data_IF_971672494041
#
_entry.id   IF_971672494041
#
_cell.length_a   1.000
_cell.length_b   1.000
_cell.length_c   1.000
_cell.angle_alpha   90.00
_cell.angle_beta   90.00
_cell.angle_gamma   90.00
#
_symmetry.space_group_name_H-M   'P 1'
#
loop_
_entity.id
_entity.type
_entity.pdbx_description
1 polymer ?
#
# COMPACT_ATOMS: atom_id res chain seq x y z
N UNK A 1 29.20 -17.80 -2.88
CA UNK A 1 30.33 -17.88 -2.61
C UNK A 1 31.13 -17.75 -4.37
N UNK A 2 31.91 -17.40 -4.53
CA UNK A 2 32.89 -17.43 -5.93
C UNK A 2 33.67 -18.99 -6.10
N UNK A 3 33.86 -19.65 -7.18
CA UNK A 3 34.61 -20.54 -7.27
C UNK A 3 35.59 -20.21 -8.13
N UNK A 4 36.99 -20.56 -7.70
CA UNK A 4 38.19 -20.51 -8.25
C UNK A 4 38.83 -21.36 -9.21
N UNK A 5 39.08 -21.63 -9.82
CA UNK A 5 39.14 -23.12 -10.79
C UNK A 5 41.09 -22.33 -11.49
N UNK A 6 41.83 -23.22 -10.99
CA UNK A 6 43.14 -23.28 -11.58
C UNK A 6 43.65 -24.18 -12.08
N UNK A 7 43.97 -24.29 -13.77
CA UNK A 7 44.23 -25.08 -14.23
C UNK A 7 45.19 -25.04 -15.27
N UNK A 8 46.55 -26.03 -15.44
CA UNK A 8 47.21 -26.02 -16.77
C UNK A 8 47.16 -26.59 -18.35
N UNK A 9 45.51 -26.60 -18.38
CA UNK A 9 45.17 -26.80 -19.62
C UNK A 9 43.17 -25.90 -19.49
N UNK A 10 42.93 -25.92 -20.82
CA UNK A 10 41.64 -25.68 -21.18
C UNK A 10 40.77 -26.57 -20.02
N UNK A 11 39.92 -25.94 -19.36
CA UNK A 11 38.86 -26.18 -18.14
C UNK A 11 37.47 -25.96 -18.75
N UNK A 12 36.95 -26.73 -18.72
CA UNK A 12 34.98 -26.34 -19.01
C UNK A 12 34.00 -26.25 -17.56
N UNK A 13 33.79 -24.99 -17.49
CA UNK A 13 32.92 -25.04 -16.33
C UNK A 13 31.15 -24.90 -16.46
N UNK A 14 30.63 -25.54 -15.79
CA UNK A 14 29.07 -25.54 -16.08
C UNK A 14 28.64 -25.11 -14.56
N UNK A 15 27.42 -24.61 -14.32
CA UNK A 15 26.93 -24.51 -13.41
C UNK A 15 25.88 -24.99 -13.44
N UNK A 16 25.70 -26.64 -12.60
CA UNK A 16 23.92 -26.59 -12.63
C UNK A 16 23.26 -25.93 -11.73
N UNK A 17 22.30 -25.50 -12.31
CA UNK A 17 21.44 -24.64 -11.56
C UNK A 17 19.90 -25.40 -11.53
N UNK A 18 19.24 -25.57 -10.33
CA UNK A 18 18.49 -26.43 -9.66
C UNK A 18 16.72 -25.40 -9.63
N UNK A 19 15.99 -25.70 -10.14
CA UNK A 19 15.27 -24.41 -9.59
C UNK A 19 13.61 -25.07 -9.01
N UNK A 20 13.43 -25.07 -7.60
CA UNK A 20 12.30 -25.45 -7.15
C UNK A 20 10.73 -24.71 -7.31
N UNK A 21 9.80 -24.78 -8.07
CA UNK A 21 9.01 -23.66 -8.01
C UNK A 21 8.01 -24.37 -7.46
N UNK A 22 7.50 -23.48 -5.92
CA UNK A 22 6.48 -23.87 -5.17
C UNK A 22 5.31 -23.00 -5.29
N UNK A 23 4.12 -23.12 -6.07
CA UNK A 23 3.27 -22.34 -5.97
C UNK A 23 2.64 -21.87 -4.82
N UNK A 24 3.17 -20.52 -4.08
CA UNK A 24 2.59 -20.52 -2.92
C UNK A 24 2.44 -18.38 -3.31
N UNK A 25 0.96 -17.94 -2.27
CA UNK A 25 0.95 -16.58 -2.89
C UNK A 25 2.93 -15.70 -1.79
N UNK A 26 3.06 -14.82 -2.80
CA UNK A 26 4.83 -14.75 -2.05
C UNK A 26 3.70 -13.85 -0.60
N UNK A 27 3.57 -13.76 0.00
CA UNK A 27 3.10 -13.13 1.83
C UNK A 27 4.74 -12.67 2.22
N UNK A 28 4.94 -11.64 2.81
CA UNK A 28 6.05 -11.39 3.87
C UNK A 28 5.50 -11.51 5.11
N UNK A 29 6.74 -12.57 5.81
CA UNK A 29 6.50 -13.01 7.33
C UNK A 29 7.62 -12.67 7.34
N UNK A 30 7.46 -11.94 8.67
CA UNK A 30 8.63 -11.73 9.79
C UNK A 30 9.42 -12.79 10.44
N UNK A 31 10.82 -12.85 9.66
CA UNK A 31 11.63 -13.68 10.53
C UNK A 31 11.50 -13.54 11.93
N UNK A 32 11.95 -14.35 12.53
CA UNK A 32 12.35 -14.90 14.31
C UNK A 32 13.87 -13.76 14.38
N UNK A 33 14.64 -13.64 13.44
CA UNK A 33 15.84 -13.11 13.85
C UNK A 33 16.04 -12.13 12.24
N UNK A 34 17.18 -11.07 11.96
CA UNK A 34 17.88 -10.69 10.95
C UNK A 34 18.41 -11.28 10.03
N UNK A 35 18.04 -11.40 8.77
CA UNK A 35 18.54 -11.92 7.78
C UNK A 35 18.88 -11.07 6.26
N UNK A 36 19.81 -11.29 5.43
CA UNK A 36 20.18 -9.97 4.27
C UNK A 36 18.70 -9.98 3.73
N UNK A 37 19.09 -8.79 3.37
CA UNK A 37 17.91 -8.29 3.03
C UNK A 37 16.47 -8.23 3.36
N UNK A 38 16.48 -7.84 4.70
CA UNK A 38 15.46 -7.57 5.62
C UNK A 38 15.13 -6.59 5.45
N UNK A 39 16.16 -5.41 5.95
CA UNK A 39 16.27 -4.06 6.10
C UNK A 39 16.48 -3.32 4.98
N UNK A 40 15.42 -2.78 3.94
CA UNK A 40 15.81 -2.56 2.55
C UNK A 40 16.75 -0.71 3.01
N UNK A 41 17.10 0.11 1.55
CA UNK A 41 17.46 1.00 1.59
C UNK A 41 18.59 1.00 2.68
N UNK A 42 19.14 0.37 2.94
CA UNK A 42 20.63 -0.09 3.72
C UNK A 42 20.54 0.56 5.08
N UNK A 43 19.08 0.26 5.43
CA UNK A 43 18.70 -0.18 7.11
C UNK A 43 19.80 -0.92 7.58
N UNK A 44 20.02 -0.67 8.78
CA UNK A 44 20.68 -1.63 9.85
C UNK A 44 19.33 -2.34 10.49
N UNK A 45 20.22 -4.04 10.78
CA UNK A 45 19.36 -4.84 11.33
C UNK A 45 19.27 -5.25 12.73
N UNK A 46 18.72 -5.15 13.37
CA UNK A 46 19.12 -5.33 14.62
C UNK A 46 18.16 -6.58 15.32
N UNK A 47 18.81 -7.65 15.66
CA UNK A 47 17.92 -8.80 16.39
C UNK A 47 17.29 -8.51 18.10
N UNK A 48 16.30 -9.18 17.90
CA UNK A 48 15.60 -8.62 19.13
C UNK A 48 14.83 -10.16 19.40
N UNK A 49 14.11 -10.17 20.62
CA UNK A 49 13.95 -11.70 21.12
C UNK A 49 12.41 -11.62 21.46
N UNK A 50 11.49 -12.18 20.84
CA UNK A 50 11.73 -12.72 19.12
C UNK A 50 11.84 -11.54 18.44
N UNK A 51 12.33 -11.82 17.05
CA UNK A 51 11.89 -10.97 16.29
C UNK A 51 13.28 -9.75 15.25
N UNK A 52 12.99 -8.79 14.94
CA UNK A 52 13.89 -7.57 14.29
C UNK A 52 13.69 -6.34 14.59
N UNK A 53 14.35 -5.71 14.43
CA UNK A 53 14.42 -4.43 14.27
C UNK A 53 15.23 -3.29 13.12
N UNK A 54 14.58 -2.53 12.14
CA UNK A 54 15.46 -1.93 11.22
C UNK A 54 15.85 -0.80 11.61
N UNK A 55 16.98 0.32 11.48
CA UNK A 55 17.16 1.32 11.84
C UNK A 55 17.40 1.73 10.35
N UNK A 56 16.63 2.98 10.39
CA UNK A 56 16.46 3.47 8.99
C UNK A 56 17.40 4.85 9.07
N UNK A 57 17.98 4.52 7.77
CA UNK A 57 18.98 5.78 7.36
C UNK A 57 18.62 7.45 7.62
N UNK A 58 17.07 8.01 7.33
CA UNK A 58 16.12 8.88 7.05
C UNK A 58 15.18 8.90 7.47
N UNK A 59 14.24 10.22 7.44
CA UNK A 59 12.97 10.90 7.87
C UNK A 59 12.02 9.82 6.57
N UNK A 60 12.45 9.89 5.59
CA UNK A 60 11.51 9.29 4.49
C UNK A 60 11.12 7.83 4.50
N UNK A 61 12.21 7.13 5.28
CA UNK A 61 12.02 5.81 4.76
C UNK A 61 11.95 4.95 6.20
N UNK A 62 10.71 5.34 6.81
CA UNK A 62 9.81 5.10 7.92
C UNK A 62 9.44 3.47 8.31
N UNK A 63 9.48 2.88 7.24
CA UNK A 63 8.65 1.60 7.18
C UNK A 63 9.19 0.33 7.65
N UNK A 64 8.29 -0.82 8.13
CA UNK A 64 9.25 -1.58 9.27
C UNK A 64 10.37 -2.12 9.06
N UNK A 65 10.53 -2.09 7.60
CA UNK A 65 11.69 -2.78 6.67
C UNK A 65 12.93 -1.57 6.21
N UNK A 66 12.70 -0.27 6.46
CA UNK A 66 12.91 1.24 5.72
C UNK A 66 12.37 1.46 4.79
N UNK A 67 11.19 0.78 4.19
CA UNK A 67 10.52 1.82 3.21
C UNK A 67 10.01 2.84 2.97
N UNK A 68 10.02 3.59 2.18
CA UNK A 68 10.02 4.85 2.35
C UNK A 68 8.11 4.59 2.25
N UNK A 69 7.51 5.40 2.71
CA UNK A 69 5.57 5.27 3.19
C UNK A 69 5.07 5.72 2.43
N UNK A 70 5.32 7.11 1.56
CA UNK A 70 5.09 8.38 1.17
C UNK A 70 5.29 8.36 -0.37
N UNK A 71 4.83 8.97 -1.55
CA UNK A 71 5.29 9.58 -2.57
C UNK A 71 4.19 10.65 -3.08
N UNK A 72 4.49 11.53 -3.72
CA UNK A 72 3.77 12.33 -4.44
C UNK A 72 4.15 12.52 -5.96
N UNK A 73 2.90 13.66 -6.57
CA UNK A 73 2.69 13.51 -8.14
C UNK A 73 2.53 14.43 -8.20
N UNK A 74 2.83 15.64 -9.18
CA UNK A 74 1.85 16.43 -9.64
C UNK A 74 0.99 16.47 -10.71
N UNK A 75 0.66 15.88 -11.23
CA UNK A 75 -0.69 15.08 -12.11
C UNK A 75 0.22 14.85 -13.52
N UNK A 76 1.41 14.92 -13.61
CA UNK A 76 1.95 14.77 -14.70
C UNK A 76 3.13 13.38 -14.33
N UNK A 77 3.17 13.03 -13.45
CA UNK A 77 4.02 11.32 -12.93
C UNK A 77 3.55 10.77 -12.62
N UNK A 78 4.68 8.99 -13.03
CA UNK A 78 3.89 7.98 -12.42
C UNK A 78 5.28 7.31 -11.72
N UNK A 79 5.14 6.34 -11.13
CA UNK A 79 6.29 5.44 -10.52
C UNK A 79 5.57 3.86 -10.71
N UNK A 80 6.53 3.23 -10.96
CA UNK A 80 7.04 1.54 -11.17
C UNK A 80 7.45 1.12 -9.70
N UNK A 81 6.57 -0.29 -9.91
CA UNK A 81 6.75 -0.76 -8.41
C UNK A 81 6.59 -2.20 -9.29
N UNK A 82 7.02 -3.45 -7.66
CA UNK A 82 6.64 -4.99 -8.25
C UNK A 82 5.65 -5.10 -8.33
N UNK A 83 5.21 -6.17 -9.52
CA UNK A 83 3.75 -6.34 -10.17
C UNK A 83 3.22 -6.72 -8.48
N UNK A 84 1.66 -7.04 -8.64
CA UNK A 84 0.76 -7.51 -7.15
C UNK A 84 1.73 -8.87 -7.87
N UNK A 85 1.25 -9.18 -6.38
CA UNK A 85 1.41 -10.85 -6.46
C UNK A 85 0.01 -11.32 -7.18
N UNK A 86 0.68 -12.95 -8.09
CA UNK A 86 -0.65 -13.37 -8.66
C UNK A 86 -1.20 -14.40 -7.26
N UNK A 87 -2.02 -14.31 -6.82
CA UNK A 87 -2.58 -14.92 -5.13
C UNK A 87 -4.04 -15.43 -5.94
N UNK A 88 -4.52 -16.33 -5.19
CA UNK A 88 -6.68 -16.34 -5.32
C UNK A 88 -7.01 -15.20 -4.76
N UNK A 89 -6.71 -15.09 -3.36
CA UNK A 89 -6.84 -13.69 -2.59
C UNK A 89 -6.02 -12.43 -2.75
N UNK A 90 -6.00 -11.48 -3.15
CA UNK A 90 -5.76 -10.12 -3.11
C UNK A 90 -6.42 -8.99 -1.81
N UNK A 91 -5.76 -8.21 -1.23
CA UNK A 91 -5.44 -7.43 -0.15
C UNK A 91 -4.98 -6.02 -0.89
N UNK A 92 -5.29 -5.04 -0.99
CA UNK A 92 -5.06 -3.87 -1.46
C UNK A 92 -5.09 -2.56 -0.66
N UNK A 93 -4.63 -2.00 -0.22
CA UNK A 93 -4.96 -0.96 0.58
C UNK A 93 -3.94 0.27 0.59
N UNK A 94 -4.24 1.09 0.30
CA UNK A 94 -3.33 2.83 -0.05
C UNK A 94 -4.30 3.89 0.47
N UNK A 95 -3.25 5.14 1.15
CA UNK A 95 -3.62 6.16 1.37
C UNK A 95 -3.70 7.12 0.80
N UNK A 96 -4.60 8.07 0.59
CA UNK A 96 -4.03 9.38 -0.83
C UNK A 96 -4.54 10.42 0.32
N UNK A 97 -4.29 11.55 -0.89
CA UNK A 97 -4.43 13.18 -0.38
C UNK A 97 -4.49 13.81 -1.52
N UNK A 98 -5.62 14.45 -1.76
CA UNK A 98 -5.74 15.63 -3.04
C UNK A 98 -6.91 16.34 -2.96
N UNK A 99 -7.08 17.29 -3.86
CA UNK A 99 -8.23 18.18 -4.36
C UNK A 99 -8.55 18.16 -5.78
N UNK A 100 -8.08 16.88 -6.41
CA UNK A 100 -8.34 17.09 -7.71
C UNK A 100 -9.14 15.71 -8.02
N UNK A 101 -10.79 15.74 -8.73
CA UNK A 101 -11.55 15.21 -8.22
C UNK A 101 -11.74 13.96 -9.49
N UNK A 102 -10.56 13.86 -10.13
CA UNK A 102 -10.02 12.32 -11.17
C UNK A 102 -8.64 12.57 -10.98
N UNK A 103 -8.27 11.01 -10.91
CA UNK A 103 -6.72 10.64 -10.68
C UNK A 103 -6.80 9.20 -10.70
N UNK A 104 -5.91 8.52 -11.52
CA UNK A 104 -5.81 7.19 -11.42
C UNK A 104 -4.31 7.25 -10.29
N UNK A 105 -5.24 6.31 -9.56
CA UNK A 105 -3.92 6.00 -8.12
C UNK A 105 -3.30 4.88 -8.10
N UNK A 106 -3.85 3.48 -8.80
CA UNK A 106 -3.32 2.43 -9.05
C UNK A 106 -3.88 2.18 -10.61
N UNK A 107 -3.12 0.94 -11.23
CA UNK A 107 -2.84 0.08 -12.14
C UNK A 107 -1.63 -0.48 -12.61
N UNK A 108 -2.35 -2.00 -12.46
CA UNK A 108 -1.41 -3.13 -12.39
C UNK A 108 -2.05 -3.86 -13.36
N UNK A 109 -1.56 -3.90 -14.71
CA UNK A 109 -2.43 -4.84 -16.03
C UNK A 109 -1.33 -4.40 -17.09
N UNK A 110 -1.71 -4.52 -18.00
CA UNK A 110 -1.18 -5.20 -19.26
C UNK A 110 -0.37 -3.55 -20.02
N UNK A 111 1.04 -3.88 -20.19
CA UNK A 111 1.23 -2.36 -21.11
C UNK A 111 2.22 -3.35 -22.50
N UNK A 112 2.14 -2.59 -23.33
CA UNK A 112 3.08 -2.79 -24.82
C UNK A 112 2.33 -2.81 -26.21
N UNK A 113 2.87 -3.80 -26.91
CA UNK A 113 2.26 -4.42 -28.25
C UNK A 113 1.39 -6.11 -27.97
N UNK A 114 0.65 -5.97 -28.51
CA UNK A 114 -0.14 -7.30 -28.64
C UNK A 114 0.92 -8.75 -28.76
N UNK A 115 1.93 -8.17 -29.53
CA UNK A 115 2.55 -9.03 -30.08
C UNK A 115 4.06 -9.87 -28.88
N UNK A 116 4.16 -8.44 -28.06
CA UNK A 116 5.41 -9.09 -27.23
C UNK A 116 5.20 -10.02 -26.24
N UNK A 117 3.98 -10.53 -25.89
CA UNK A 117 3.98 -11.08 -24.80
C UNK A 117 3.18 -13.06 -25.33
N UNK A 118 3.82 -13.18 -26.37
CA UNK A 118 4.16 -14.55 -26.82
C UNK A 118 2.82 -15.46 -26.56
N UNK A 119 1.88 -15.42 -26.94
CA UNK A 119 0.79 -16.73 -26.74
C UNK A 119 -0.21 -16.42 -25.39
N UNK A 120 0.45 -15.50 -24.65
CA UNK A 120 -0.60 -15.34 -23.28
C UNK A 120 -1.11 -14.29 -23.41
N UNK A 121 -2.16 -14.10 -23.94
CA UNK A 121 -3.17 -13.05 -23.53
C UNK A 121 -3.36 -12.64 -22.16
N UNK A 122 -2.25 -11.81 -21.74
CA UNK A 122 -2.68 -11.22 -20.42
C UNK A 122 -3.47 -10.14 -20.28
N UNK A 123 -4.65 -10.44 -20.37
CA UNK A 123 -5.50 -8.83 -20.82
C UNK A 123 -5.96 -8.85 -19.03
N UNK A 124 -5.63 -9.37 -17.41
CA UNK A 124 -6.18 -9.33 -16.53
C UNK A 124 -5.35 -8.09 -15.95
N UNK A 125 -6.03 -7.03 -15.15
CA UNK A 125 -5.94 -5.88 -14.54
C UNK A 125 -6.66 -5.38 -13.39
N UNK A 126 -6.15 -4.69 -12.92
CA UNK A 126 -6.73 -4.20 -11.40
C UNK A 126 -6.56 -2.37 -11.54
N UNK A 127 -7.47 -1.69 -11.19
CA UNK A 127 -7.83 -0.49 -11.46
C UNK A 127 -8.08 0.16 -10.28
N UNK A 128 -7.45 0.96 -9.37
CA UNK A 128 -8.13 1.87 -8.26
C UNK A 128 -8.08 3.49 -8.94
N UNK A 129 -9.16 4.56 -9.20
CA UNK A 129 -9.13 5.19 -9.41
C UNK A 129 -10.38 6.16 -8.97
N UNK A 130 -9.96 7.49 -8.50
CA UNK A 130 -11.04 8.69 -8.17
C UNK A 130 -11.49 9.26 -9.56
N UNK A 131 -13.03 9.18 -9.64
CA UNK A 131 -13.60 9.89 -10.53
C UNK A 131 -15.16 10.71 -9.95
N UNK A 132 -14.74 11.82 -10.18
CA UNK A 132 -15.53 12.91 -9.84
C UNK A 132 -15.72 13.06 -8.19
N UNK A 133 -14.79 13.00 -7.91
CA UNK A 133 -14.34 13.09 -6.49
C UNK A 133 -14.69 11.53 -5.70
N UNK A 134 -14.74 10.46 -6.15
CA UNK A 134 -15.19 9.53 -5.32
C UNK A 134 -14.16 8.04 -6.07
N UNK A 135 -13.95 7.06 -5.11
CA UNK A 135 -13.15 6.19 -5.88
C UNK A 135 -13.74 5.12 -6.44
N UNK A 136 -13.69 4.57 -7.38
CA UNK A 136 -14.37 3.38 -8.80
C UNK A 136 -12.82 2.40 -8.60
N UNK A 137 -12.94 1.42 -8.26
CA UNK A 137 -12.02 0.29 -8.75
C UNK A 137 -12.82 -0.57 -9.94
N UNK A 138 -11.91 -1.06 -10.55
CA UNK A 138 -12.45 -2.55 -11.58
C UNK A 138 -10.96 -3.15 -12.08
N UNK A 139 -11.51 -4.68 -11.49
CA UNK A 139 -10.95 -5.95 -11.64
C UNK A 139 -11.21 -6.37 -13.46
N UNK A 140 -10.52 -7.13 -13.67
CA UNK A 140 -10.86 -8.06 -14.79
C UNK A 140 -9.63 -9.21 -14.28
N UNK A 141 -10.43 -10.08 -14.59
CA UNK A 141 -9.97 -11.66 -14.14
C UNK A 141 -10.26 -12.40 -15.64
N UNK A 142 -9.34 -13.69 -16.11
CA UNK A 142 -8.85 -14.11 -16.96
C UNK A 142 -9.43 -13.37 -18.48
N UNK A 143 -9.15 -11.91 -18.84
CA UNK A 143 -9.33 -11.02 -19.69
C UNK A 143 -10.75 -11.00 -20.61
N UNK A 144 -11.99 -11.90 -19.85
CA UNK A 144 -13.11 -11.86 -20.16
C UNK A 144 -14.46 -11.20 -19.46
N UNK A 145 -14.37 -10.63 -18.71
CA UNK A 145 -15.70 -9.88 -17.95
C UNK A 145 -14.98 -8.46 -17.02
N UNK A 146 -15.28 -7.71 -17.11
CA UNK A 146 -14.53 -6.20 -16.45
C UNK A 146 -15.82 -6.28 -15.18
N UNK A 147 -14.89 -6.14 -13.37
CA UNK A 147 -15.29 -6.07 -12.55
C UNK A 147 -15.72 -4.85 -11.83
N UNK A 148 -16.36 -3.67 -12.32
CA UNK A 148 -16.61 -2.17 -11.89
C UNK A 148 -17.33 -2.51 -10.78
N UNK A 149 -17.21 -1.90 -9.23
CA UNK A 149 -17.34 -1.12 -8.11
C UNK A 149 -17.04 0.06 -7.69
N UNK A 150 -17.96 0.22 -7.12
CA UNK A 150 -18.05 1.72 -6.71
C UNK A 150 -18.93 2.34 -5.77
N UNK A 151 -18.86 3.10 -5.13
CA UNK A 151 -19.45 3.60 -3.52
C UNK A 151 -20.19 4.63 -3.83
N UNK A 152 -21.51 4.55 -4.97
CA UNK A 152 -22.31 5.80 -5.20
C UNK A 152 -23.07 6.47 -4.32
N UNK A 153 -23.15 6.21 -3.01
CA UNK A 153 -23.29 6.87 -1.76
C UNK A 153 -22.11 7.44 -1.18
N UNK A 154 -20.75 7.54 -1.24
CA UNK A 154 -19.91 7.85 -0.53
C UNK A 154 -20.07 9.67 0.06
N UNK A 155 -18.63 10.18 0.21
CA UNK A 155 -18.41 11.70 0.36
C UNK A 155 -17.91 11.78 -0.76
N UNK A 156 -17.40 13.01 -1.44
CA UNK A 156 -16.57 13.52 -2.49
C UNK A 156 -15.02 13.49 -1.47
N UNK A 157 -14.04 12.74 -1.91
CA UNK A 157 -12.59 12.46 -1.34
C UNK A 157 -11.10 13.11 -1.75
N UNK A 158 -12.13 14.37 -2.32
CA UNK A 158 -10.74 15.31 -3.14
C UNK A 158 -11.15 16.51 -2.14
N UNK A 159 -11.19 16.22 -0.54
CA UNK A 159 -11.60 17.25 0.38
C UNK A 159 -10.34 17.75 0.85
N UNK A 160 -8.98 17.22 0.71
CA UNK A 160 -7.71 17.98 0.63
C UNK A 160 -6.89 16.99 2.07
N UNK A 161 -8.10 16.26 2.51
CA UNK A 161 -7.73 14.71 3.74
C UNK A 161 -7.16 13.88 2.96
N UNK A 162 -6.58 13.14 4.18
CA UNK A 162 -6.26 11.60 3.87
C UNK A 162 -7.51 10.65 3.70
N UNK A 163 -7.64 9.99 2.97
CA UNK A 163 -8.66 9.10 2.96
C UNK A 163 -7.78 7.80 2.35
N UNK A 164 -8.14 5.96 3.08
CA UNK A 164 -7.73 5.14 3.18
C UNK A 164 -8.85 4.65 2.13
N UNK A 165 -8.09 3.68 1.20
CA UNK A 165 -9.06 2.48 0.30
C UNK A 165 -8.31 1.21 -0.06
N UNK A 166 -9.34 0.32 0.47
CA UNK A 166 -9.40 -0.79 0.85
C UNK A 166 -9.76 -1.35 -0.31
N UNK A 167 -9.07 -2.49 -1.62
CA UNK A 167 -9.83 -3.44 -2.38
C UNK A 167 -9.61 -4.82 -2.13
N UNK A 168 -10.54 -5.64 -1.31
CA UNK A 168 -9.99 -7.00 -1.28
C UNK A 168 -11.07 -7.76 -2.24
N UNK A 169 -10.32 -9.07 -2.08
CA UNK A 169 -10.79 -9.92 -3.33
C UNK A 169 -10.78 -11.33 -2.92
N UNK A 170 -11.87 -12.03 -2.85
CA UNK A 170 -11.23 -13.38 -2.24
C UNK A 170 -12.44 -14.83 -3.38
N UNK A 171 -11.39 -15.17 -4.05
CA UNK A 171 -12.39 -15.68 -4.74
C UNK A 171 -13.08 -15.01 -5.43
N UNK A 172 -14.45 -15.09 -6.14
CA UNK A 172 -15.83 -14.43 -6.44
C UNK A 172 -16.03 -13.23 -5.87
N UNK A 173 -15.35 -12.64 -4.55
CA UNK A 173 -15.87 -11.70 -3.78
C UNK A 173 -15.10 -10.62 -3.84
N UNK A 174 -15.58 -9.41 -4.52
CA UNK A 174 -14.80 -8.09 -4.41
C UNK A 174 -15.24 -7.02 -3.29
N UNK A 175 -14.41 -6.85 -2.17
CA UNK A 175 -14.99 -5.66 -1.19
C UNK A 175 -14.11 -4.26 -1.95
N UNK A 176 -14.87 -3.47 -1.76
CA UNK A 176 -14.20 -2.31 -1.75
C UNK A 176 -14.96 -1.38 -0.25
N UNK A 177 -13.81 -0.94 0.51
CA UNK A 177 -13.63 0.10 1.46
C UNK A 177 -13.52 1.16 1.97
N UNK A 178 -13.54 2.59 2.16
CA UNK A 178 -13.22 3.62 2.61
C UNK A 178 -13.34 3.87 3.77
N UNK A 179 -11.95 4.54 4.49
CA UNK A 179 -11.22 4.95 5.42
C UNK A 179 -11.82 4.14 6.61
N UNK A 180 -11.79 2.88 6.16
CA UNK A 180 -12.58 1.47 7.51
C UNK A 180 -13.87 1.57 7.79
N UNK A 181 -14.79 2.32 6.66
CA UNK A 181 -15.81 2.88 7.67
C UNK A 181 -16.15 2.97 9.20
N UNK A 182 -15.52 4.38 9.44
CA UNK A 182 -15.40 4.80 10.74
C UNK A 182 -16.81 5.68 10.62
N UNK A 183 -17.40 6.07 9.64
CA UNK A 183 -18.54 6.65 9.94
C UNK A 183 -20.06 6.18 9.55
N UNK A 184 -20.13 5.01 10.24
CA UNK A 184 -21.64 4.41 9.71
C UNK A 184 -22.42 4.62 11.05
N UNK A 185 -23.74 4.99 10.47
CA UNK A 185 -25.04 5.32 10.45
C UNK A 185 -25.70 3.73 11.59
N UNK A 186 -26.09 4.25 12.78
CA UNK A 186 -26.93 2.82 13.77
C UNK A 186 -28.13 3.61 13.12
N UNK A 187 -28.96 1.96 12.24
CA UNK A 187 -30.57 1.74 11.98
C UNK A 187 -30.85 1.27 13.30
N UNK A 188 -31.67 2.41 13.61
CA UNK A 188 -32.75 2.28 14.70
C UNK A 188 -33.56 3.28 15.46
N UNK A 189 -34.30 3.51 16.22
CA UNK A 189 -34.77 4.18 16.70
C UNK A 189 -34.46 4.39 17.97
N UNK A 190 -33.73 5.67 19.01
CA UNK A 190 -32.98 5.96 20.03
C UNK A 190 -32.87 5.02 21.18
N UNK A 191 -33.73 4.36 21.56
CA UNK A 191 -32.72 2.46 21.99
C UNK A 191 -32.68 1.15 21.65
N UNK A 192 -33.33 1.23 20.29
CA UNK A 192 -32.82 0.34 19.66
C UNK A 192 -32.45 0.04 18.31
N UNK A 193 -30.77 -0.35 18.18
CA UNK A 193 -29.85 -0.58 16.96
C UNK A 193 -30.41 -1.83 16.45
N UNK A 194 -31.00 -1.57 15.08
CA UNK A 194 -31.76 -2.91 14.44
C UNK A 194 -30.43 -3.34 13.39
N UNK A 195 -30.01 -2.35 13.12
CA UNK A 195 -28.61 -2.45 12.03
C UNK A 195 -27.84 -1.49 11.92
N UNK A 196 -26.58 -1.42 11.23
CA UNK A 196 -25.75 -1.03 10.99
C UNK A 196 -25.66 -0.51 9.53
N UNK A 197 -25.93 0.62 9.03
CA UNK A 197 -25.55 1.34 7.36
C UNK A 197 -24.02 1.96 7.39
N UNK A 198 -23.69 0.97 6.55
CA UNK A 198 -22.66 1.16 6.15
C UNK A 198 -22.36 1.07 4.80
N UNK A 199 -23.45 1.71 3.78
CA UNK A 199 -23.43 1.66 2.17
C UNK A 199 -22.61 3.04 1.83
N UNK A 200 -22.32 3.55 2.56
CA UNK A 200 -21.96 5.25 1.98
C UNK A 200 -20.04 4.82 1.96
N UNK A 201 -20.10 3.86 2.85
CA UNK A 201 -18.25 3.40 2.77
C UNK A 201 -18.06 2.03 2.39
N UNK A 202 -18.86 1.17 2.47
CA UNK A 202 -18.30 -0.36 1.67
C UNK A 202 -19.44 -0.41 0.60
N UNK A 203 -18.81 -0.87 -0.39
CA UNK A 203 -19.78 -2.57 -1.31
C UNK A 203 -18.91 -3.48 -1.51
N UNK A 204 -19.82 -4.41 -1.35
CA UNK A 204 -19.91 -5.93 -2.27
C UNK A 204 -20.43 -5.87 -3.46
N UNK A 205 -19.37 -6.76 -4.51
CA UNK A 205 -19.77 -7.82 -5.47
C UNK A 205 -19.26 -9.15 -5.81
N UNK A 206 -20.21 -9.62 -6.37
CA UNK A 206 -19.59 -11.14 -6.39
C UNK A 206 -19.33 -11.10 -8.00
N UNK A 207 -18.64 -11.42 -8.64
CA UNK A 207 -18.62 -11.63 -9.53
C UNK A 207 -18.94 -12.89 -10.52
N UNK A 208 -19.28 -12.61 -11.55
CA UNK A 208 -19.60 -13.87 -12.76
C UNK A 208 -18.78 -15.18 -12.94
N UNK A 209 -17.22 -14.51 -12.75
CA UNK A 209 -16.22 -14.97 -12.83
C UNK A 209 -16.26 -16.49 -11.82
N UNK A 210 -15.70 -17.50 -12.91
CA UNK A 210 -15.09 -18.86 -11.84
C UNK A 210 -13.45 -18.73 -12.00
N UNK A 211 -12.72 -17.71 -12.62
CA UNK A 211 -11.96 -17.78 -12.27
C UNK A 211 -11.33 -16.58 -11.04
N UNK A 212 -10.00 -16.64 -10.16
CA UNK A 212 -9.89 -16.63 -8.29
C UNK A 212 -8.49 -15.55 -8.62
N UNK A 213 -7.65 -15.77 -10.13
CA UNK A 213 -6.29 -15.24 -9.59
C UNK A 213 -6.08 -14.34 -11.04
N UNK A 214 -5.60 -13.06 -10.20
CA UNK A 214 -5.58 -11.62 -10.94
C UNK A 214 -3.95 -12.02 -11.47
N UNK A 215 -3.89 -12.56 -12.54
CA UNK A 215 -2.17 -12.45 -13.84
C UNK A 215 -1.97 -11.33 -14.24
N UNK A 216 -1.14 -11.17 -13.35
CA UNK A 216 -0.57 -9.55 -13.84
C UNK A 216 0.96 -9.87 -13.98
N UNK A 217 1.45 -9.49 -14.62
CA UNK A 217 3.11 -9.50 -15.23
C UNK A 217 3.87 -8.08 -15.41
N UNK A 218 2.95 -7.24 -15.83
CA UNK A 218 3.61 -6.02 -15.97
C UNK A 218 3.90 -5.19 -14.13
N UNK A 219 4.68 -3.97 -14.51
CA UNK A 219 5.23 -3.68 -13.04
C UNK A 219 3.65 -2.64 -12.75
N UNK A 220 3.62 -3.08 -11.03
CA UNK A 220 2.55 -1.67 -10.68
C UNK A 220 2.46 -0.52 -10.93
N UNK A 221 1.54 0.53 -11.74
CA UNK A 221 1.75 1.56 -11.85
C UNK A 221 0.89 2.65 -11.07
N UNK A 222 1.70 3.81 -9.98
CA UNK A 222 1.14 4.66 -9.30
C UNK A 222 1.25 6.10 -9.73
N UNK A 223 0.14 6.83 -9.92
CA UNK A 223 0.21 8.01 -9.53
C UNK A 223 -0.22 8.21 -11.06
N UNK A 224 -0.06 7.59 -12.23
CA UNK A 224 -0.11 7.51 -13.74
C UNK A 224 0.22 6.78 -14.17
N UNK A 225 0.40 6.22 -15.64
CA UNK A 225 1.04 5.54 -16.42
C UNK A 225 2.20 5.70 -17.43
N UNK A 226 3.02 5.19 -17.48
CA UNK A 226 4.20 5.34 -17.88
C UNK A 226 3.97 5.88 -19.43
N UNK A 227 4.58 6.99 -20.36
CA UNK A 227 4.55 7.39 -21.48
C UNK A 227 4.67 6.03 -22.54
N UNK A 228 4.61 5.43 -23.28
CA UNK A 228 4.47 4.14 -24.03
C UNK A 228 4.78 4.79 -25.33
N UNK A 229 5.90 4.07 -26.45
CA UNK A 229 6.26 4.70 -27.28
C UNK A 229 6.13 3.52 -28.63
N UNK A 230 6.46 3.93 -29.57
CA UNK A 230 5.85 3.40 -31.04
C UNK A 230 4.24 2.81 -31.08
N UNK A 231 4.28 1.70 -31.35
CA UNK A 231 3.22 0.16 -31.36
C UNK A 231 2.66 0.28 -30.53
N UNK A 232 3.30 0.22 -28.80
CA UNK A 232 2.67 0.07 -27.74
C UNK A 232 1.28 0.58 -27.18
N UNK A 233 0.83 0.10 -26.54
CA UNK A 233 -0.79 0.85 -26.10
C UNK A 233 -1.42 0.25 -24.73
N UNK A 234 -1.85 0.79 -23.95
CA UNK A 234 -2.71 0.58 -23.15
C UNK A 234 -4.19 0.26 -22.90
N UNK A 235 -4.74 -0.94 -22.47
CA UNK A 235 -6.08 -1.07 -22.60
C UNK A 235 -7.16 0.14 -22.79
N UNK A 236 -7.97 0.40 -23.49
CA UNK A 236 -8.83 1.02 -23.75
C UNK A 236 -9.47 1.65 -22.35
N UNK A 237 -9.56 0.89 -21.32
CA UNK A 237 -10.46 1.51 -19.77
C UNK A 237 -9.62 2.47 -19.10
N UNK A 238 -8.10 2.29 -19.63
CA UNK A 238 -6.66 2.92 -18.76
C UNK A 238 -7.20 4.21 -19.76
N UNK A 239 -6.87 4.43 -21.25
CA UNK A 239 -6.70 5.79 -22.07
C UNK A 239 -8.37 6.04 -22.47
N UNK A 240 -9.30 5.50 -21.91
CA UNK A 240 -10.70 6.43 -21.99
C UNK A 240 -10.78 6.97 -20.86
N UNK A 241 -10.00 7.11 -19.50
CA UNK A 241 -9.98 7.94 -18.47
C UNK A 241 -8.92 8.45 -17.90
N UNK A 242 -7.56 8.26 -18.56
CA UNK A 242 -5.94 8.28 -18.35
C UNK A 242 -6.11 9.63 -17.57
N UNK A 243 -6.13 10.32 -16.70
CA UNK A 243 -6.01 11.28 -15.83
C UNK A 243 -4.73 11.05 -14.70
N UNK A 244 -3.91 11.84 -15.14
CA UNK A 244 -2.70 11.13 -14.03
C UNK A 244 -3.08 12.15 -12.96
N UNK A 245 -2.44 11.19 -11.17
CA UNK A 245 -3.33 11.68 -10.32
C UNK A 245 -1.90 13.02 -9.56
N UNK A 246 -2.45 14.17 -9.30
CA UNK A 246 -1.62 15.15 -8.35
C UNK A 246 -2.49 14.64 -7.10
N UNK A 247 -1.37 15.01 -6.28
CA UNK A 247 -1.51 14.53 -5.02
C UNK A 247 -0.18 13.55 -3.67
N UNK A 248 -0.78 12.84 -3.00
CA UNK A 248 0.22 11.87 -2.35
C UNK A 248 -0.45 10.68 -2.39
N UNK A 249 0.35 9.46 -2.08
CA UNK A 249 -0.21 8.57 -2.22
C UNK A 249 0.72 7.62 -1.01
N UNK A 250 0.55 7.11 0.08
CA UNK A 250 0.72 6.70 1.27
C UNK A 250 0.47 4.99 1.26
N UNK A 251 1.54 4.51 2.14
CA UNK A 251 0.95 2.90 3.25
C UNK A 251 0.32 2.38 1.70
N UNK A 252 1.23 2.00 0.45
CA UNK A 252 0.80 1.27 0.01
C UNK A 252 0.70 -0.23 0.74
N UNK A 253 -0.23 -1.24 0.43
CA UNK A 253 -0.07 -2.54 1.47
C UNK A 253 -0.67 -3.54 0.23
N UNK A 254 0.25 -4.42 0.33
CA UNK A 254 -0.64 -5.53 -1.02
C UNK A 254 -0.46 -7.15 0.05
N UNK A 255 -1.74 -7.58 0.17
CA UNK A 255 -1.31 -9.14 1.26
C UNK A 255 -0.50 -8.74 2.11
N UNK A 256 -0.22 -7.30 2.92
CA UNK A 256 0.03 -7.31 4.23
C UNK A 256 1.97 -6.83 4.20
N UNK A 257 2.15 -6.90 3.11
CA UNK A 257 3.58 -6.55 2.53
C UNK A 257 3.40 -5.13 1.96
N UNK A 258 4.11 -3.79 3.17
CA UNK A 258 4.48 -2.63 2.97
C UNK A 258 5.24 -2.62 1.22
N UNK A 259 4.52 -1.72 0.21
CA UNK A 259 5.70 -1.40 -0.91
C UNK A 259 6.49 -0.55 -0.31
N UNK A 260 7.48 0.00 -1.21
CA UNK A 260 8.51 0.78 -0.86
C UNK A 260 8.38 2.10 -1.52
N UNK A 261 7.43 2.79 -1.76
CA UNK A 261 7.48 4.05 -2.27
C UNK A 261 8.31 4.87 -2.30
N UNK A 262 9.26 4.70 -1.44
CA UNK A 262 10.19 5.47 -1.44
C UNK A 262 11.27 5.34 -2.57
N UNK A 263 11.63 4.55 -2.75
CA UNK A 263 12.46 3.92 -4.30
C UNK A 263 11.95 2.77 -5.24
N UNK A 264 11.27 3.37 -6.34
CA UNK A 264 10.65 2.94 -7.12
C UNK A 264 11.23 2.35 -8.13
N UNK A 265 11.29 0.85 -8.72
CA UNK A 265 11.96 0.33 -9.80
C UNK A 265 12.01 1.42 -10.94
N UNK A 266 10.98 2.54 -11.07
CA UNK A 266 11.07 3.36 -12.51
C UNK A 266 10.30 4.45 -12.22
N UNK A 267 10.89 5.99 -11.87
CA UNK A 267 9.50 6.80 -11.91
C UNK A 267 10.08 8.20 -12.88
N UNK A 268 9.16 8.70 -13.08
CA UNK A 268 9.19 10.25 -13.59
C UNK A 268 9.77 11.40 -12.82
N UNK A 269 10.95 11.16 -12.39
CA UNK A 269 12.07 11.90 -11.13
C UNK A 269 11.48 13.33 -11.07
N UNK A 270 11.06 13.93 -12.42
CA UNK A 270 10.72 15.40 -12.67
C UNK A 270 8.86 15.72 -11.73
N UNK A 271 8.44 14.73 -11.49
CA UNK A 271 6.98 14.80 -11.48
C UNK A 271 6.14 14.10 -10.50
N UNK A 272 7.76 13.00 -9.98
CA UNK A 272 7.31 12.53 -8.46
C UNK A 272 8.50 12.11 -8.22
N UNK A 273 8.02 12.47 -6.46
CA UNK A 273 9.25 12.63 -5.61
C UNK A 273 8.42 11.94 -3.88
N UNK A 274 9.82 11.08 -3.47
CA UNK A 274 9.66 10.84 -2.33
C UNK A 274 8.94 11.81 -1.27
N UNK A 275 8.02 11.60 -0.19
CA UNK A 275 7.59 11.94 0.48
C UNK A 275 6.45 12.19 0.05
N UNK A 276 5.32 13.69 0.92
CA UNK A 276 4.16 14.41 0.78
C UNK A 276 4.58 16.00 0.43
N UNK A 277 4.89 16.71 -0.93
CA UNK A 277 4.77 17.73 -1.43
C UNK A 277 4.01 18.66 -0.60
N UNK A 278 2.72 18.23 -0.76
CA UNK A 278 1.51 19.28 -0.55
C UNK A 278 1.52 19.70 1.08
N UNK A 279 2.74 18.83 1.91
CA UNK A 279 1.77 19.02 3.49
C UNK A 279 3.75 18.89 3.78
N UNK A 280 4.80 19.33 2.68
CA UNK A 280 5.67 19.35 3.79
C UNK A 280 5.87 20.84 4.05
N UNK A 281 5.67 22.10 4.17
CA UNK A 281 5.58 23.80 4.38
C UNK A 281 4.91 23.19 6.03
N UNK A 282 3.95 22.65 6.42
CA UNK A 282 3.10 22.33 7.54
C UNK A 282 4.12 22.09 8.16
N UNK A 283 4.83 20.36 7.58
CA UNK A 283 5.76 19.77 8.45
C UNK A 283 7.35 20.25 8.67
N UNK A 284 7.70 21.53 8.35
CA UNK A 284 8.56 22.71 8.34
C UNK A 284 10.03 22.08 8.26
N UNK A 285 9.70 20.53 7.17
CA UNK A 285 11.21 20.13 6.48
C UNK A 285 12.25 20.96 5.88
N UNK A 286 11.48 21.90 5.53
CA UNK A 286 12.76 22.70 5.09
C UNK A 286 12.93 24.18 6.05
N UNK A 287 12.38 24.17 7.29
CA UNK A 287 12.37 25.26 8.27
C UNK A 287 14.22 25.41 8.70
N UNK A 288 14.32 26.29 9.21
CA UNK A 288 16.02 26.55 9.76
C UNK A 288 15.85 26.14 11.25
N UNK A 289 14.85 25.70 11.85
CA UNK A 289 14.25 25.58 13.61
C UNK A 289 13.99 23.90 13.55
N UNK A 290 14.08 23.12 12.08
CA UNK A 290 14.17 21.54 12.01
C UNK A 290 12.31 21.47 12.26
N UNK A 291 12.39 20.08 11.71
CA UNK A 291 11.23 19.24 11.10
C UNK A 291 10.46 19.50 12.60
N UNK A 292 8.77 19.84 11.76
CA UNK A 292 7.99 19.70 13.29
C UNK A 292 8.05 18.41 14.44
N UNK A 293 8.44 17.44 13.93
CA UNK A 293 8.13 15.92 14.47
C UNK A 293 10.27 15.80 14.51
N UNK A 294 10.56 15.85 16.36
CA UNK A 294 11.78 15.69 16.30
C UNK A 294 12.08 14.33 16.43
N UNK A 295 11.25 13.16 16.66
CA UNK A 295 11.86 11.48 16.62
C UNK A 295 10.19 11.20 16.03
N UNK A 296 9.75 11.27 14.94
CA UNK A 296 9.20 10.82 14.07
C UNK A 296 8.86 11.12 12.22
N UNK A 297 7.64 10.36 12.36
CA UNK A 297 7.13 10.62 10.71
C UNK A 297 6.46 12.03 11.00
N UNK A 298 6.01 13.03 10.13
CA UNK A 298 5.20 14.41 10.43
C UNK A 298 4.24 13.87 9.25
N UNK A 299 2.89 14.11 9.35
CA UNK A 299 1.42 13.94 8.82
C UNK A 299 0.73 14.90 8.96
N UNK A 300 0.62 16.05 8.00
CA UNK A 300 -0.29 16.83 7.75
C UNK A 300 -1.40 16.36 6.71
N UNK A 301 -2.54 17.27 6.72
CA UNK A 301 -3.16 17.43 5.83
C UNK A 301 -3.42 18.83 5.46
N UNK A 302 -4.29 19.12 4.23
CA UNK A 302 -4.33 20.85 3.61
C UNK A 302 -5.27 21.57 4.27
N UNK A 303 -6.01 20.93 5.15
CA UNK A 303 -7.32 21.51 5.73
C UNK A 303 -6.67 22.12 7.55
N UNK A 304 -6.02 21.23 7.76
CA UNK A 304 -5.63 21.49 9.25
C UNK A 304 -4.45 22.57 8.87
N UNK A 305 -4.27 23.26 9.69
CA UNK A 305 -2.61 23.97 10.39
C UNK A 305 -2.08 23.41 10.85
N UNK A 306 -2.10 22.91 11.66
CA UNK A 306 -1.17 21.32 13.01
C UNK A 306 -1.16 20.25 12.01
N UNK A 307 0.49 20.05 12.01
CA UNK A 307 0.30 18.40 12.07
C UNK A 307 0.35 17.98 13.10
N UNK A 308 0.46 16.47 12.82
CA UNK A 308 0.23 15.15 13.93
C UNK A 308 1.88 14.96 13.39
N UNK A 309 2.57 13.95 14.33
CA UNK A 309 3.17 12.96 14.80
C UNK A 309 3.54 11.43 15.20
N UNK A 310 3.82 10.58 13.76
CA UNK A 310 4.24 9.52 14.50
C UNK A 310 5.62 9.36 14.63
N UNK A 311 5.46 8.98 15.76
CA UNK A 311 6.75 8.64 16.90
C UNK A 311 7.17 8.03 16.29
N UNK A 312 8.49 7.70 16.45
CA UNK A 312 9.37 6.54 16.73
C UNK A 312 9.29 6.19 17.71
N UNK A 313 9.32 4.34 17.97
CA UNK A 313 9.35 3.71 19.09
C UNK A 313 10.71 4.14 20.32
N UNK A 314 10.13 4.37 21.31
CA UNK A 314 11.13 5.04 22.24
C UNK A 314 10.25 6.52 22.56
N UNK A 315 9.82 6.93 21.75
CA UNK A 315 9.33 8.35 22.24
C UNK A 315 7.56 8.61 21.64
N UNK A 316 7.52 9.76 22.65
CA UNK A 316 5.99 10.11 22.37
C UNK A 316 6.05 11.83 22.88
N UNK A 317 4.74 12.30 23.22
CA UNK A 317 4.51 13.51 22.98
C UNK A 317 4.05 13.93 21.73
N UNK A 318 3.30 15.15 21.54
CA UNK A 318 2.61 15.34 20.29
C UNK A 318 3.42 16.33 19.31
N UNK A 319 5.18 16.10 19.52
CA UNK A 319 6.55 16.61 18.42
C UNK A 319 7.28 15.55 18.84
N UNK A 320 6.76 14.02 19.22
CA UNK A 320 7.94 12.98 19.46
C UNK A 320 9.52 13.22 20.09
N UNK A 321 9.39 14.34 21.21
CA UNK A 321 10.52 14.65 21.86
C UNK A 321 10.28 14.16 23.26
N UNK A 322 9.53 13.79 23.62
CA UNK A 322 9.71 12.99 25.03
C UNK A 322 10.04 11.66 24.83
N UNK A 323 11.42 11.34 25.22
CA UNK A 323 11.54 9.60 25.47
C UNK A 323 10.85 9.02 26.57
N UNK A 324 10.24 7.41 26.61
CA UNK A 324 9.69 6.73 26.85
C UNK A 324 10.92 5.98 28.22
N UNK A 325 10.58 6.15 29.45
CA UNK A 325 10.89 5.72 30.28
C UNK A 325 10.78 3.75 30.42
N UNK A 326 12.21 3.62 30.11
CA UNK A 326 11.80 1.83 30.13
C UNK A 326 11.95 1.56 31.26
N UNK A 327 11.10 0.09 31.16
CA UNK A 327 10.18 -0.78 32.94
C UNK A 327 11.41 -2.28 32.53
N UNK A 328 12.01 -2.64 33.21
CA UNK A 328 12.72 -3.97 33.53
C UNK A 328 12.02 -4.62 34.03
N UNK A 329 11.60 -5.90 33.47
CA UNK A 329 10.54 -6.50 34.22
C UNK A 329 11.26 -7.81 35.02
N UNK A 330 11.43 -7.80 36.05
CA UNK A 330 11.93 -8.89 36.64
C UNK A 330 11.33 -10.78 36.30
N UNK A 331 11.35 -11.80 37.23
CA UNK A 331 11.07 -12.57 36.94
C UNK A 331 9.44 -12.27 37.96
N UNK A 332 8.17 -13.08 36.78
CA UNK A 332 6.92 -13.28 37.51
C UNK A 332 6.38 -11.49 37.07
N UNK A 333 7.09 -10.87 36.45
CA UNK A 333 6.38 -9.73 36.10
C UNK A 333 5.42 -9.81 34.70
N UNK A 334 4.43 -8.47 34.44
CA UNK A 334 3.60 -9.29 33.68
C UNK A 334 2.98 -7.41 33.16
N UNK A 335 2.74 -7.20 31.97
CA UNK A 335 2.08 -6.34 31.49
C UNK A 335 0.29 -6.26 31.22
N UNK A 336 -0.23 -5.99 32.39
CA UNK A 336 -2.01 -5.83 32.15
C UNK A 336 -2.44 -4.91 31.23
N UNK A 337 -3.12 -4.98 30.07
CA UNK A 337 -3.59 -3.96 29.10
C UNK A 337 -5.08 -4.22 29.57
N UNK A 338 -5.50 -3.23 30.40
CA UNK A 338 -7.17 -3.57 30.52
C UNK A 338 -7.87 -2.49 29.98
N UNK A 339 -7.76 -3.20 28.87
CA UNK A 339 -8.56 -2.42 27.34
C UNK A 339 -9.66 -1.71 27.90
N UNK A 340 -10.71 -1.02 28.65
CA UNK A 340 -11.59 -1.02 28.47
C UNK A 340 -12.17 -0.47 27.34
N UNK A 341 -12.87 -1.44 26.72
CA UNK A 341 -13.55 -1.81 25.66
C UNK A 341 -15.21 -2.20 26.85
N UNK A 342 -15.92 -1.11 26.34
CA UNK A 342 -17.41 -1.51 26.41
C UNK A 342 -17.77 -2.64 25.83
N UNK A 343 -17.32 -3.86 25.53
CA UNK A 343 -17.80 -4.99 25.19
C UNK A 343 -19.09 -5.34 25.85
N UNK A 344 -20.30 -4.45 26.05
CA UNK A 344 -21.53 -5.46 26.51
C UNK A 344 -21.24 -7.00 25.93
N UNK A 345 -20.87 -7.72 27.47
CA UNK A 345 -21.38 -9.36 27.44
C UNK A 345 -22.82 -9.84 26.77
N UNK A 346 -22.53 -9.43 25.29
CA UNK A 346 -23.77 -10.18 24.61
C UNK A 346 -23.75 -11.85 24.73
N UNK A 347 -23.63 -12.30 25.93
CA UNK A 347 -24.22 -13.79 26.76
C UNK A 347 -25.34 -13.87 25.76
N UNK A 348 -25.17 -14.96 24.56
CA UNK A 348 -25.38 -15.91 23.07
C UNK A 348 -25.64 -17.07 24.20
N UNK A 349 -26.46 -16.78 25.40
CA UNK A 349 -27.49 -18.11 25.74
C UNK A 349 -27.79 -18.62 24.59
N UNK A 350 -27.06 -19.82 23.93
CA UNK A 350 -27.77 -20.79 23.39
C UNK A 350 -27.45 -22.03 23.69
N UNK A 351 -28.81 -22.82 24.15
CA UNK A 351 -29.06 -24.15 24.63
C UNK A 351 -27.77 -25.09 24.21
#
# INVERSE_FOLDING_TARGET
QGIVVSANQTVIVGVNAWSNDTCICPVFTPPSSCQANLCLNSGVCHNTYPGFFCECRNNFLKGLRCQGTTRSFDGQGFAWFKPVPACTSLNISLQFLTKQANGLLLYNGPMGDNSTYGRADYKDYVIIRLVSGRIQADLMFNGVVANPIQISGSDALNDGKWHTVTLYQDGKHIELVIDSCYTIVPIGTGDKIIGIDDSSCRRVKITADDDERLNVVAPLQIGGVAPLSGKERYPGVITAYAMNFKGCIRDLMVNNELYDLGVPDYASEEHSEIGCQLTEAACGLNDISGPYCVHGECISDLVSNVPKCLCDPGYGGDRCDIPFKWVEFGPGSFVEYDVKVGLEDKTTDVD
#
